data_IF_875800519707
#
_entry.id   IF_875800519707
#
_cell.length_a   1.000
_cell.length_b   1.000
_cell.length_c   1.000
_cell.angle_alpha   90.00
_cell.angle_beta   90.00
_cell.angle_gamma   90.00
#
_symmetry.space_group_name_H-M   'P 1'
#
loop_
_entity.id
_entity.type
_entity.pdbx_description
1 polymer ?
#
# COMPACT_ATOMS: atom_id res chain seq x y z
N UNK A 1 -9.51 18.12 -32.81
CA UNK A 1 -9.36 18.00 -31.44
C UNK A 1 -9.02 16.51 -31.10
N UNK A 2 -7.73 15.84 -31.49
CA UNK A 2 -7.20 14.65 -31.60
C UNK A 2 -6.57 14.10 -30.23
N UNK A 3 -7.08 14.68 -28.99
CA UNK A 3 -6.88 13.29 -27.81
C UNK A 3 -7.07 11.79 -28.00
N UNK A 4 -6.50 11.97 -28.75
CA UNK A 4 -6.52 9.90 -29.94
C UNK A 4 -6.38 9.07 -28.74
N UNK A 5 -7.82 7.99 -29.03
CA UNK A 5 -7.71 6.76 -28.34
C UNK A 5 -6.31 6.44 -28.14
N UNK A 6 -4.59 6.51 -28.71
CA UNK A 6 -3.63 6.67 -29.02
C UNK A 6 -3.28 7.02 -27.50
N UNK A 7 -3.49 8.32 -26.95
CA UNK A 7 -3.02 8.31 -25.49
C UNK A 7 -3.23 8.05 -24.15
N UNK A 8 -5.02 7.07 -24.85
CA UNK A 8 -5.22 6.69 -23.50
C UNK A 8 -4.72 5.06 -23.08
N UNK A 9 -4.47 4.69 -24.38
CA UNK A 9 -3.82 3.51 -24.41
C UNK A 9 -2.75 3.43 -24.03
N UNK A 10 -1.36 4.28 -23.60
CA UNK A 10 -0.54 5.11 -22.96
C UNK A 10 -0.45 4.99 -21.70
N UNK A 11 -1.87 5.93 -21.30
CA UNK A 11 -2.23 5.92 -19.95
C UNK A 11 -2.60 4.66 -18.82
N UNK A 12 -3.24 4.07 -19.84
CA UNK A 12 -3.87 2.72 -19.24
C UNK A 12 -2.94 1.89 -18.33
N UNK A 13 -1.46 1.58 -18.24
CA UNK A 13 -0.43 1.52 -17.61
C UNK A 13 -0.03 2.13 -16.19
N UNK A 14 -0.27 3.54 -16.44
CA UNK A 14 -0.55 4.47 -15.38
C UNK A 14 -1.63 4.57 -14.71
N UNK A 15 -2.51 4.29 -15.02
CA UNK A 15 -4.45 4.60 -14.13
C UNK A 15 -4.13 2.82 -13.75
N UNK A 16 -3.75 1.92 -14.25
CA UNK A 16 -3.21 0.47 -13.74
C UNK A 16 -2.92 0.43 -12.51
N UNK A 17 -1.53 1.37 -12.76
CA UNK A 17 -0.48 1.40 -11.21
C UNK A 17 -1.03 2.74 -10.65
N UNK A 18 -1.85 4.03 -10.74
CA UNK A 18 -2.50 4.28 -9.72
C UNK A 18 -3.47 3.92 -8.99
N UNK A 19 -4.09 2.95 -9.39
CA UNK A 19 -5.41 2.08 -9.13
C UNK A 19 -4.69 1.13 -8.33
N UNK A 20 -3.74 0.29 -8.73
CA UNK A 20 -3.03 -0.66 -7.78
C UNK A 20 -2.21 0.19 -6.74
N UNK A 21 -1.79 1.42 -6.56
CA UNK A 21 -1.16 1.91 -5.32
C UNK A 21 -1.96 2.68 -4.29
N UNK A 22 -3.42 2.93 -5.35
CA UNK A 22 -4.34 3.58 -3.69
C UNK A 22 -5.14 2.57 -3.47
N UNK A 23 -5.37 1.06 -4.25
CA UNK A 23 -5.89 -0.40 -3.72
C UNK A 23 -4.75 -0.99 -2.62
N UNK A 24 -3.51 -0.49 -2.72
CA UNK A 24 -2.63 -1.20 -1.72
C UNK A 24 -1.83 -0.25 -1.13
N UNK A 25 -2.57 0.58 -0.97
CA UNK A 25 -1.88 1.60 0.79
C UNK A 25 -1.31 0.82 1.82
N UNK A 26 -0.37 0.67 1.76
CA UNK A 26 0.81 -0.12 2.63
C UNK A 26 0.75 0.36 3.94
N UNK A 27 0.63 1.98 3.48
CA UNK A 27 0.34 2.81 4.51
C UNK A 27 -0.68 2.85 5.43
N UNK A 28 -2.02 2.86 4.70
CA UNK A 28 -3.06 2.69 5.23
C UNK A 28 -3.17 1.44 5.88
N UNK A 29 -2.59 0.40 5.35
CA UNK A 29 -2.96 -0.91 6.41
C UNK A 29 -2.30 -0.92 7.41
N UNK A 30 -1.43 -0.51 7.42
CA UNK A 30 -0.25 0.03 8.82
C UNK A 30 -0.99 0.95 9.60
N UNK A 31 -1.40 1.77 9.23
CA UNK A 31 -1.76 2.93 10.07
C UNK A 31 -2.97 2.45 10.75
N UNK A 32 -3.96 1.60 10.07
CA UNK A 32 -5.01 1.20 10.49
C UNK A 32 -4.55 -0.39 11.90
N UNK A 33 -3.40 -0.92 11.61
CA UNK A 33 -3.20 -1.79 12.55
C UNK A 33 -2.61 -1.47 13.27
N UNK A 34 -1.87 -0.18 13.45
CA UNK A 34 -1.24 0.25 14.48
C UNK A 34 -2.33 1.45 15.61
N UNK A 35 -3.19 2.19 14.85
CA UNK A 35 -4.34 2.64 15.27
C UNK A 35 -5.57 1.53 16.19
N UNK A 36 -6.04 0.43 15.59
CA UNK A 36 -5.62 -0.65 16.45
C UNK A 36 -5.82 -1.23 17.97
N UNK A 37 -4.04 -1.35 17.52
CA UNK A 37 -3.11 -1.89 18.62
C UNK A 37 -3.29 -0.89 19.43
N UNK A 38 -3.27 0.40 19.37
CA UNK A 38 -3.50 1.56 20.18
C UNK A 38 -4.64 1.63 21.24
N UNK A 39 -5.98 1.64 20.52
CA UNK A 39 -6.94 1.79 20.89
C UNK A 39 -7.47 0.36 22.04
N UNK A 40 -6.87 -0.51 21.71
CA UNK A 40 -6.92 -1.80 22.52
C UNK A 40 -6.02 -1.33 23.82
N UNK A 41 -5.02 -0.52 23.87
CA UNK A 41 -3.33 -0.63 25.21
C UNK A 41 -4.58 -0.06 26.52
N UNK A 42 -4.59 -0.86 27.40
CA UNK A 42 -4.64 -0.07 28.74
C UNK A 42 -3.68 0.21 29.92
N UNK A 43 -3.38 1.33 30.44
CA UNK A 43 -4.06 2.43 29.91
C UNK A 43 -4.57 3.21 28.98
N UNK A 44 -5.60 3.75 28.18
CA UNK A 44 -5.91 4.79 27.29
C UNK A 44 -4.57 5.81 27.26
N UNK A 45 -4.04 6.59 26.08
CA UNK A 45 -3.13 7.21 25.64
C UNK A 45 -3.65 8.37 26.59
N UNK A 46 -3.67 8.97 27.32
CA UNK A 46 -3.81 10.45 27.95
C UNK A 46 -2.74 11.57 27.53
N UNK A 47 -1.71 11.75 27.14
CA UNK A 47 -1.14 13.17 26.25
C UNK A 47 -0.81 12.36 24.63
N UNK A 48 -0.40 13.67 24.01
CA UNK A 48 0.35 13.18 22.63
C UNK A 48 1.52 12.49 22.68
N UNK A 49 2.43 12.67 23.64
CA UNK A 49 3.52 12.35 23.83
C UNK A 49 3.32 10.39 24.66
N UNK A 50 2.31 10.63 25.33
CA UNK A 50 1.63 8.58 25.66
C UNK A 50 1.35 8.25 23.97
N UNK A 51 0.70 8.42 23.40
CA UNK A 51 0.01 8.64 22.26
C UNK A 51 1.22 8.18 21.22
N UNK A 52 2.59 9.21 20.58
CA UNK A 52 3.55 8.67 20.38
C UNK A 52 4.18 7.10 20.59
N UNK A 53 4.71 7.70 22.28
CA UNK A 53 4.77 6.49 23.10
C UNK A 53 4.17 5.38 22.18
N UNK A 54 2.57 4.88 22.38
CA UNK A 54 2.31 3.24 22.43
C UNK A 54 2.24 3.24 20.70
N UNK A 55 2.73 4.28 20.25
CA UNK A 55 2.30 4.09 18.22
C UNK A 55 4.07 3.29 18.28
N UNK A 56 4.72 4.15 18.99
CA UNK A 56 6.33 2.90 18.77
C UNK A 56 6.21 1.87 19.30
N UNK A 57 5.84 1.49 20.51
CA UNK A 57 5.78 0.50 21.13
C UNK A 57 5.30 -0.48 20.31
N UNK A 58 3.72 -0.14 20.15
CA UNK A 58 3.18 -1.29 19.07
C UNK A 58 3.98 -1.48 17.50
N UNK A 59 4.58 -0.66 17.39
CA UNK A 59 5.34 -0.59 16.08
C UNK A 59 6.28 -1.66 16.12
N UNK A 60 7.32 -1.27 17.36
CA UNK A 60 8.30 -1.74 17.76
C UNK A 60 7.88 -3.88 17.60
N UNK A 61 6.78 -3.81 18.20
CA UNK A 61 5.71 -5.49 18.77
C UNK A 61 5.30 -5.58 17.34
N UNK A 62 5.20 -5.22 16.28
CA UNK A 62 4.82 -5.74 15.36
C UNK A 62 5.57 -6.66 14.25
N UNK A 63 5.00 -7.95 14.60
CA UNK A 63 5.49 -8.89 13.56
C UNK A 63 6.03 -8.12 12.03
N UNK A 64 7.65 -8.48 11.79
CA UNK A 64 8.11 -8.51 10.69
C UNK A 64 7.34 -9.57 9.01
N UNK A 65 6.89 -10.30 9.88
CA UNK A 65 6.36 -11.21 8.60
C UNK A 65 4.96 -10.63 8.33
N UNK A 66 4.07 -9.43 9.24
CA UNK A 66 2.99 -9.06 8.83
C UNK A 66 3.24 -7.98 7.74
N UNK A 67 4.05 -7.48 7.46
CA UNK A 67 4.72 -6.63 6.74
C UNK A 67 5.25 -7.18 5.20
N UNK A 68 5.33 -8.41 5.65
CA UNK A 68 5.74 -9.74 4.27
C UNK A 68 4.57 -9.78 2.92
N UNK A 69 3.49 -10.02 3.67
CA UNK A 69 1.97 -10.24 3.15
C UNK A 69 2.06 -9.24 1.99
N UNK A 70 1.94 -8.07 2.54
CA UNK A 70 1.39 -6.74 1.91
C UNK A 70 2.48 -6.02 0.80
N UNK A 71 3.65 -6.29 1.55
CA UNK A 71 5.09 -6.18 0.35
C UNK A 71 4.73 -7.35 -0.88
N UNK A 72 4.76 -8.47 -0.45
CA UNK A 72 4.84 -9.49 -1.34
C UNK A 72 3.85 -9.62 -2.63
N UNK A 73 2.58 -8.66 -2.48
CA UNK A 73 1.41 -8.77 -2.57
C UNK A 73 1.53 -8.02 -3.98
N UNK A 74 2.73 -6.92 -2.92
CA UNK A 74 2.71 -5.78 -3.71
C UNK A 74 3.66 -5.81 -5.22
N UNK A 75 4.59 -6.34 -4.69
CA UNK A 75 5.47 -7.07 -5.39
C UNK A 75 5.21 -7.77 -6.86
N UNK A 76 4.12 -8.53 -6.37
CA UNK A 76 3.45 -9.67 -7.40
C UNK A 76 2.90 -9.00 -8.57
N UNK A 77 2.44 -8.13 -7.65
CA UNK A 77 1.46 -6.82 -8.67
C UNK A 77 1.95 -5.95 -9.76
N UNK A 78 3.16 -5.58 -9.08
CA UNK A 78 4.05 -5.00 -9.68
C UNK A 78 5.40 -5.82 -11.03
N UNK A 79 5.07 -7.21 -10.57
CA UNK A 79 5.78 -7.89 -11.32
C UNK A 79 4.66 -8.29 -12.67
N UNK A 80 3.70 -8.54 -12.20
CA UNK A 80 2.58 -8.88 -13.16
C UNK A 80 2.23 -7.57 -14.02
N UNK A 81 2.14 -6.26 -13.92
CA UNK A 81 2.25 -4.94 -14.59
C UNK A 81 3.24 -4.93 -15.56
N UNK A 82 4.54 -5.16 -14.90
CA UNK A 82 5.65 -4.50 -15.65
C UNK A 82 5.54 -5.98 -17.19
N UNK A 83 5.56 -7.67 -16.42
CA UNK A 83 5.20 -8.74 -17.40
C UNK A 83 3.96 -8.27 -18.76
N UNK A 84 2.80 -7.74 -18.01
CA UNK A 84 1.85 -6.59 -18.77
C UNK A 84 2.50 -5.39 -20.17
N UNK A 85 3.24 -4.56 -19.51
CA UNK A 85 4.03 -4.06 -20.14
C UNK A 85 4.66 -4.46 -21.58
N UNK A 86 5.91 -5.30 -20.79
CA UNK A 86 6.96 -6.27 -21.89
C UNK A 86 6.12 -7.18 -22.67
N UNK A 87 5.21 -7.70 -22.72
CA UNK A 87 4.22 -8.40 -23.40
C UNK A 87 3.54 -7.09 -24.53
N UNK A 88 4.20 -6.46 -25.52
CA UNK A 88 3.27 -5.92 -26.69
C UNK A 88 3.20 -6.88 -27.80
N UNK A 89 2.15 -7.78 -27.44
CA UNK A 89 1.44 -8.36 -28.54
C UNK A 89 1.95 -9.44 -29.35
N UNK A 90 2.49 -10.43 -29.11
CA UNK A 90 2.77 -11.32 -30.11
C UNK A 90 1.36 -11.71 -30.80
N UNK A 91 1.79 -11.44 -32.07
CA UNK A 91 1.37 -11.43 -33.27
C UNK A 91 -0.27 -11.20 -33.56
#
# INVERSE_FOLDING_TARGET
MVWDVCSWRDMGPLIRLETALTEMNIIEDIRDALLHAVEKRSPPPRTPMDLLTALQDSWCEFPPGYLQTPVESMLRRFASFLRAIGDPTRN
#
